data_IF_355044046141
#
_entry.id   IF_355044046141
#
_cell.length_a   1.000
_cell.length_b   1.000
_cell.length_c   1.000
_cell.angle_alpha   90.00
_cell.angle_beta   90.00
_cell.angle_gamma   90.00
#
_symmetry.space_group_name_H-M   'P 1'
#
loop_
_entity.id
_entity.type
_entity.pdbx_description
1 polymer ?
#
# COMPACT_ATOMS: atom_id res chain seq x y z
N UNK A 1 91.48 16.69 37.20
CA UNK A 1 90.69 15.54 36.67
C UNK A 1 90.39 16.32 35.26
N UNK A 2 91.04 15.03 34.22
CA UNK A 2 90.56 15.43 32.95
C UNK A 2 89.37 14.99 32.64
N UNK A 3 88.72 15.89 31.74
CA UNK A 3 87.36 14.85 30.91
C UNK A 3 87.70 15.10 29.60
N UNK A 4 87.62 14.04 29.31
CA UNK A 4 87.44 13.53 27.57
C UNK A 4 86.13 13.61 27.60
N UNK A 5 85.71 13.81 26.09
CA UNK A 5 84.30 13.20 25.43
C UNK A 5 83.85 14.06 24.11
N UNK A 6 84.93 13.54 23.43
CA UNK A 6 84.35 12.87 22.11
C UNK A 6 82.91 12.97 21.31
N UNK A 7 83.24 12.73 19.48
CA UNK A 7 82.67 13.36 18.46
C UNK A 7 81.60 13.11 18.21
N UNK A 8 81.18 14.02 17.17
CA UNK A 8 79.71 14.28 16.95
C UNK A 8 79.26 12.65 15.69
N UNK A 9 77.94 12.35 15.87
CA UNK A 9 77.79 11.55 14.49
C UNK A 9 76.11 12.01 14.27
N UNK A 10 75.43 12.53 13.57
CA UNK A 10 74.01 12.76 13.51
C UNK A 10 73.72 12.15 12.22
N UNK A 11 72.88 10.79 12.43
CA UNK A 11 71.79 10.48 11.55
C UNK A 11 70.82 10.60 11.25
N UNK A 12 70.77 11.08 9.74
CA UNK A 12 69.25 11.48 9.23
C UNK A 12 68.59 10.44 8.98
N UNK A 13 67.95 9.48 9.52
CA UNK A 13 66.74 8.66 8.97
C UNK A 13 65.47 9.30 8.16
N UNK A 14 66.20 9.51 6.97
CA UNK A 14 64.88 9.56 5.54
C UNK A 14 63.96 8.30 5.88
N UNK A 15 62.41 9.20 6.28
CA UNK A 15 61.37 7.73 6.16
C UNK A 15 60.54 8.51 4.72
N UNK A 16 60.34 7.00 4.25
CA UNK A 16 59.58 7.16 2.87
C UNK A 16 58.23 6.68 3.14
N UNK A 17 57.15 7.75 3.62
CA UNK A 17 55.54 7.58 3.65
C UNK A 17 55.12 7.09 2.58
N UNK A 18 55.12 5.59 2.06
CA UNK A 18 54.34 5.04 1.51
C UNK A 18 53.04 5.45 1.42
N UNK A 19 51.88 6.56 0.86
CA UNK A 19 50.48 7.10 1.15
C UNK A 19 49.98 5.81 0.48
N UNK A 20 48.78 5.10 0.96
CA UNK A 20 48.06 4.36 0.41
C UNK A 20 46.55 5.16 -0.05
N UNK A 21 47.21 5.05 -1.59
CA UNK A 21 45.79 5.47 -2.25
C UNK A 21 43.86 5.02 -1.98
N UNK A 22 43.25 6.10 -1.50
CA UNK A 22 41.92 5.52 -1.06
C UNK A 22 41.30 4.78 -2.33
N UNK A 23 40.95 3.53 -2.44
CA UNK A 23 40.07 3.07 -3.51
C UNK A 23 39.09 3.95 -3.39
N UNK A 24 39.07 4.15 -4.83
CA UNK A 24 37.61 4.76 -5.13
C UNK A 24 36.65 3.78 -4.75
N UNK A 25 35.83 4.22 -3.97
CA UNK A 25 34.29 3.70 -3.80
C UNK A 25 33.44 4.15 -4.87
N UNK A 26 33.39 2.86 -5.67
CA UNK A 26 32.58 2.94 -6.71
C UNK A 26 30.92 3.26 -6.08
N UNK A 27 30.39 3.91 -5.94
CA UNK A 27 29.49 4.19 -5.74
C UNK A 27 28.65 3.62 -6.48
N UNK A 28 27.88 2.67 -6.03
CA UNK A 28 27.15 1.53 -6.94
C UNK A 28 25.55 2.54 -7.11
N UNK A 29 25.65 3.43 -8.45
CA UNK A 29 24.26 4.68 -7.89
C UNK A 29 23.19 3.07 -8.08
N UNK A 30 22.33 3.15 -6.64
CA UNK A 30 21.33 3.23 -6.73
C UNK A 30 19.97 3.75 -7.65
N UNK A 31 20.49 3.54 -8.67
CA UNK A 31 19.27 3.75 -10.05
C UNK A 31 19.01 2.71 -10.60
N UNK A 32 17.98 1.88 -9.30
CA UNK A 32 16.82 1.30 -10.72
C UNK A 32 16.54 2.14 -11.55
N UNK A 33 16.61 2.69 -12.82
CA UNK A 33 16.10 3.62 -13.39
C UNK A 33 14.11 3.23 -13.14
N UNK A 34 13.59 4.20 -12.70
CA UNK A 34 12.58 3.77 -12.41
C UNK A 34 11.33 3.33 -13.32
N UNK A 35 10.75 1.63 -13.05
CA UNK A 35 10.49 0.69 -14.31
C UNK A 35 8.65 2.12 -15.17
N UNK A 36 9.07 2.27 -16.13
CA UNK A 36 7.54 2.87 -16.56
C UNK A 36 6.81 2.37 -16.90
N UNK A 37 6.73 1.03 -17.31
CA UNK A 37 5.96 0.07 -17.41
C UNK A 37 5.24 -0.37 -15.40
N UNK A 38 5.94 -0.77 -14.74
CA UNK A 38 5.65 -0.62 -13.26
C UNK A 38 4.96 0.43 -12.74
N UNK A 39 5.18 1.96 -13.23
CA UNK A 39 4.43 2.76 -12.31
C UNK A 39 3.04 2.76 -13.05
N UNK A 40 3.12 2.80 -14.55
CA UNK A 40 1.72 2.23 -15.43
C UNK A 40 0.40 1.52 -14.84
N UNK A 41 1.26 0.10 -14.36
CA UNK A 41 0.98 -1.11 -13.99
C UNK A 41 -0.10 -0.09 -12.36
N UNK A 42 0.73 0.29 -11.41
CA UNK A 42 0.74 0.99 -10.45
C UNK A 42 -0.95 2.00 -10.36
N UNK A 43 -0.81 3.12 -11.58
CA UNK A 43 -1.89 3.54 -11.77
C UNK A 43 -3.11 2.87 -12.54
N UNK A 44 -2.86 1.82 -12.99
CA UNK A 44 -4.33 0.71 -13.07
C UNK A 44 -4.79 0.41 -11.57
N UNK A 45 -3.84 -0.03 -10.65
CA UNK A 45 -4.08 -0.71 -9.37
C UNK A 45 -4.97 0.51 -8.56
N UNK A 46 -4.35 1.29 -8.93
CA UNK A 46 -4.71 3.11 -8.23
C UNK A 46 -5.90 3.08 -8.47
N UNK A 47 -6.49 3.11 -9.62
CA UNK A 47 -7.88 3.36 -10.55
C UNK A 47 -8.84 2.49 -10.07
N UNK A 48 -8.33 1.18 -9.64
CA UNK A 48 -9.05 0.20 -9.04
C UNK A 48 -9.42 0.32 -7.08
N UNK A 49 -8.10 0.98 -6.79
CA UNK A 49 -8.58 1.48 -5.41
C UNK A 49 -9.12 2.30 -5.32
N UNK A 50 -9.52 3.21 -6.26
CA UNK A 50 -10.07 4.42 -6.15
C UNK A 50 -11.87 4.26 -6.65
N UNK A 51 -11.91 3.38 -7.06
CA UNK A 51 -13.91 2.67 -6.89
C UNK A 51 -14.00 2.45 -5.36
N UNK A 52 -15.42 2.71 -5.95
CA UNK A 52 -16.63 3.07 -5.38
C UNK A 52 -16.73 1.36 -4.27
N UNK A 53 -16.25 0.52 -4.78
CA UNK A 53 -15.91 -0.98 -4.17
C UNK A 53 -14.81 -1.43 -3.18
N UNK A 54 -13.87 -0.07 -3.39
CA UNK A 54 -12.68 -0.37 -1.96
C UNK A 54 -12.71 1.14 -1.07
N UNK A 55 -13.22 2.25 -2.06
CA UNK A 55 -13.05 3.27 -1.17
C UNK A 55 -14.23 3.30 -0.28
N UNK A 56 -15.35 2.19 -0.39
CA UNK A 56 -16.03 2.51 0.53
C UNK A 56 -16.20 1.58 1.91
N UNK A 57 -15.04 0.73 1.77
CA UNK A 57 -14.40 -0.08 2.68
C UNK A 57 -13.02 0.65 3.57
N UNK A 58 -12.53 1.61 2.77
CA UNK A 58 -11.22 2.48 3.21
C UNK A 58 -11.38 3.76 3.19
N UNK A 59 -12.34 4.19 3.61
CA UNK A 59 -13.14 5.51 4.24
C UNK A 59 -11.70 6.08 5.35
N UNK A 60 -11.54 7.11 4.91
CA UNK A 60 -10.53 8.45 6.14
C UNK A 60 -11.38 8.43 7.53
N UNK A 61 -13.33 8.34 6.91
CA UNK A 61 -13.35 8.15 9.00
C UNK A 61 -13.66 6.51 9.26
N UNK A 62 -14.10 6.36 10.77
CA UNK A 62 -15.35 5.52 11.47
C UNK A 62 -16.25 4.70 10.56
N UNK A 63 -16.82 5.58 9.82
CA UNK A 63 -18.13 5.04 9.23
C UNK A 63 -17.95 4.56 7.59
N UNK A 64 -18.08 3.47 7.61
CA UNK A 64 -18.40 2.80 5.96
C UNK A 64 -19.18 3.84 5.17
N UNK A 65 -18.77 3.50 3.80
CA UNK A 65 -19.52 4.38 2.65
C UNK A 65 -20.35 3.47 2.16
N UNK A 66 -21.20 3.27 1.41
CA UNK A 66 -22.25 3.07 0.38
C UNK A 66 -22.41 3.22 -0.41
N UNK A 67 -22.87 2.59 -1.54
CA UNK A 67 -23.94 2.82 -3.17
C UNK A 67 -22.24 3.05 -4.13
N UNK A 68 -22.75 3.74 -5.35
CA UNK A 68 -21.99 4.08 -6.31
C UNK A 68 -21.56 5.80 -6.05
N UNK A 69 -21.89 6.02 -5.23
CA UNK A 69 -21.60 8.02 -5.22
C UNK A 69 -20.37 7.84 -3.59
N UNK A 70 -20.61 6.85 -3.26
CA UNK A 70 -19.87 6.33 -1.77
C UNK A 70 -20.44 7.84 -0.50
N UNK A 71 -21.71 7.68 -0.44
CA UNK A 71 -22.22 8.51 0.53
C UNK A 71 -22.07 7.80 2.03
N UNK A 72 -22.13 7.90 3.07
CA UNK A 72 -22.42 7.55 4.52
C UNK A 72 -23.12 6.38 4.58
N UNK A 73 -22.84 5.12 5.11
CA UNK A 73 -24.01 3.90 5.65
C UNK A 73 -24.77 4.83 6.14
N UNK A 74 -26.44 4.33 5.53
CA UNK A 74 -27.50 4.57 6.11
C UNK A 74 -27.68 4.43 7.46
N UNK A 75 -27.50 2.93 8.13
CA UNK A 75 -27.64 2.42 9.04
C UNK A 75 -26.54 2.83 10.17
N UNK A 76 -25.50 4.15 9.65
CA UNK A 76 -24.54 4.56 10.45
C UNK A 76 -23.98 3.49 11.43
N UNK A 77 -23.88 2.56 10.65
CA UNK A 77 -22.62 1.57 11.72
C UNK A 77 -21.04 2.38 12.07
N UNK A 78 -20.56 1.94 12.63
CA UNK A 78 -19.11 2.38 12.97
C UNK A 78 -17.88 1.19 12.89
N UNK A 79 -16.68 1.76 12.58
CA UNK A 79 -15.83 0.34 11.72
C UNK A 79 -15.47 -0.47 13.19
N UNK A 80 -15.79 -0.23 14.53
CA UNK A 80 -15.35 -1.04 15.92
C UNK A 80 -13.58 -1.24 15.44
N UNK A 81 -13.44 -2.19 17.01
CA UNK A 81 -11.97 -2.49 17.24
C UNK A 81 -11.33 -3.16 16.17
N UNK A 82 -12.24 -3.97 15.77
CA UNK A 82 -11.77 -5.19 14.52
C UNK A 82 -12.44 -4.84 12.96
N UNK A 83 -12.76 -3.97 13.42
CA UNK A 83 -13.37 -2.95 11.56
C UNK A 83 -14.94 -3.99 11.72
N UNK A 84 -15.39 -4.72 12.26
CA UNK A 84 -16.45 -5.96 12.30
C UNK A 84 -18.18 -5.16 12.58
N UNK A 85 -18.11 -3.62 12.82
CA UNK A 85 -18.91 -3.25 13.82
C UNK A 85 -19.16 -2.67 15.38
N UNK A 86 -19.27 -2.13 15.76
CA UNK A 86 -19.72 -1.54 17.56
C UNK A 86 -20.80 -2.62 18.05
N UNK A 87 -20.64 -2.88 19.26
CA UNK A 87 -21.42 -3.31 20.67
C UNK A 87 -23.18 -2.93 19.72
N UNK A 88 -23.39 -3.76 19.02
CA UNK A 88 -25.81 -4.17 18.87
C UNK A 88 -25.36 -3.27 17.14
N UNK A 89 -24.25 -3.18 16.72
CA UNK A 89 -24.46 -2.64 15.28
C UNK A 89 -23.38 -3.27 14.69
N UNK A 90 -22.94 -4.53 14.83
CA UNK A 90 -22.10 -5.83 13.82
C UNK A 90 -22.88 -6.17 12.65
N UNK A 91 -21.77 -5.45 11.17
CA UNK A 91 -21.85 -6.21 10.12
C UNK A 91 -22.93 -7.10 9.83
N UNK A 92 -22.27 -8.38 10.26
CA UNK A 92 -22.49 -9.50 10.17
C UNK A 92 -24.69 -9.50 10.85
N UNK A 93 -24.98 -8.71 11.30
CA UNK A 93 -26.17 -8.61 11.66
C UNK A 93 -27.37 -8.38 10.47
N UNK A 94 -26.68 -7.66 9.24
CA UNK A 94 -27.51 -7.89 7.98
C UNK A 94 -26.94 -8.07 6.93
N UNK A 95 -25.26 -8.29 6.90
CA UNK A 95 -24.84 -8.68 5.73
C UNK A 95 -24.34 -9.86 5.91
N UNK A 96 -25.03 -10.99 4.81
CA UNK A 96 -25.07 -12.63 4.90
C UNK A 96 -24.12 -12.87 4.54
N UNK A 97 -23.95 -14.09 3.89
CA UNK A 97 -22.46 -14.75 3.39
C UNK A 97 -22.35 -15.19 1.49
N UNK A 98 -24.12 -14.45 1.12
CA UNK A 98 -24.08 -14.23 -0.26
C UNK A 98 -24.97 -13.45 -1.08
N UNK A 99 -24.47 -12.38 -1.95
CA UNK A 99 -25.53 -11.54 -2.23
C UNK A 99 -26.82 -11.75 -2.41
N UNK A 100 -28.26 -11.49 -1.69
CA UNK A 100 -29.52 -11.80 -2.48
C UNK A 100 -30.22 -11.75 -3.63
N UNK A 101 -30.70 -12.83 -3.78
CA UNK A 101 -31.74 -12.94 -5.20
C UNK A 101 -32.06 -11.20 -5.95
N UNK A 102 -32.03 -11.08 -7.05
CA UNK A 102 -32.47 -9.63 -7.94
C UNK A 102 -33.54 -9.63 -7.25
N UNK A 103 -34.85 -10.67 -6.95
CA UNK A 103 -36.13 -10.17 -6.62
C UNK A 103 -36.14 -9.60 -5.01
N UNK A 104 -35.02 -9.67 -4.78
CA UNK A 104 -35.14 -8.23 -3.30
C UNK A 104 -35.49 -7.29 -3.80
N UNK A 105 -34.59 -6.50 -4.76
CA UNK A 105 -34.67 -4.85 -4.70
C UNK A 105 -33.30 -4.86 -4.71
N UNK A 106 -32.94 -3.50 -5.29
CA UNK A 106 -31.32 -2.37 -5.12
C UNK A 106 -30.70 -2.29 -3.93
N UNK A 107 -31.66 -2.45 -2.87
CA UNK A 107 -30.97 -1.36 -1.07
C UNK A 107 -30.85 -2.79 -0.82
N UNK A 108 -30.97 -4.18 -0.82
CA UNK A 108 -30.29 -4.98 0.66
C UNK A 108 -28.87 -5.16 0.60
N UNK A 109 -28.92 -5.70 1.86
CA UNK A 109 -27.57 -5.80 2.41
C UNK A 109 -27.12 -6.69 1.05
N UNK A 110 -25.80 -6.20 1.01
CA UNK A 110 -25.14 -7.07 0.09
C UNK A 110 -24.27 -8.25 0.63
N UNK A 111 -23.95 -9.14 0.56
CA UNK A 111 -23.07 -10.41 1.15
C UNK A 111 -22.13 -11.40 0.48
N UNK A 112 -20.79 -11.70 1.04
CA UNK A 112 -19.81 -12.31 0.75
C UNK A 112 -19.39 -13.07 1.39
N UNK A 113 -18.83 -14.52 0.72
CA UNK A 113 -18.81 -15.97 1.02
C UNK A 113 -18.05 -15.93 2.58
N UNK A 114 -17.22 -14.97 2.78
CA UNK A 114 -16.01 -14.98 3.92
C UNK A 114 -16.85 -13.85 4.68
N UNK A 115 -16.45 -12.35 5.11
CA UNK A 115 -16.95 -11.46 6.08
C UNK A 115 -16.90 -10.33 5.91
N UNK A 116 -18.29 -9.10 6.05
CA UNK A 116 -18.07 -7.93 5.54
C UNK A 116 -17.16 -7.56 6.87
N UNK A 117 -16.33 -6.77 6.51
CA UNK A 117 -15.36 -6.16 7.93
C UNK A 117 -14.75 -4.99 7.15
N UNK A 118 -14.35 -4.12 7.68
CA UNK A 118 -13.46 -2.69 7.13
C UNK A 118 -11.98 -3.42 7.77
N UNK A 119 -10.85 -2.59 7.24
CA UNK A 119 -9.58 -2.66 8.04
C UNK A 119 -9.68 -2.19 9.53
N UNK A 120 -9.18 -2.99 10.43
CA UNK A 120 -8.99 -2.37 12.14
C UNK A 120 -8.09 -0.69 11.73
N UNK A 121 -9.08 0.06 12.84
CA UNK A 121 -8.47 1.24 13.26
C UNK A 121 -6.86 1.38 13.34
N UNK A 122 -6.19 0.42 13.49
CA UNK A 122 -4.71 0.47 13.49
C UNK A 122 -4.29 1.00 12.36
N UNK A 123 -4.72 0.00 11.05
CA UNK A 123 -4.60 0.35 9.87
C UNK A 123 -5.52 -0.16 8.87
N UNK A 124 -5.83 1.48 9.11
CA UNK A 124 -7.39 2.35 8.14
C UNK A 124 -7.66 1.98 6.56
N UNK A 125 -5.96 2.06 6.17
CA UNK A 125 -5.98 1.77 4.77
C UNK A 125 -6.69 2.94 4.45
N UNK A 126 -6.80 4.20 4.56
CA UNK A 126 -7.53 5.10 3.67
C UNK A 126 -7.13 5.27 2.67
N UNK A 127 -7.93 5.04 1.06
CA UNK A 127 -8.22 5.12 -0.62
C UNK A 127 -8.40 6.33 -0.89
N UNK A 128 -9.76 6.57 -0.17
CA UNK A 128 -10.53 8.43 -1.03
C UNK A 128 -9.69 9.03 -0.66
N UNK A 129 -9.47 9.94 -2.02
CA UNK A 129 -8.49 10.76 -2.23
C UNK A 129 -7.27 11.08 -1.64
N UNK A 130 -6.49 9.84 -1.72
CA UNK A 130 -5.36 9.89 -2.03
C UNK A 130 -4.06 9.61 -3.21
N UNK A 131 -3.15 10.35 -3.03
CA UNK A 131 -2.45 10.47 -4.24
C UNK A 131 -2.05 9.43 -4.51
N UNK A 132 -1.48 9.45 -5.72
CA UNK A 132 -0.77 7.65 -6.77
C UNK A 132 0.79 7.41 -5.49
N UNK A 133 1.36 8.65 -5.38
CA UNK A 133 2.61 8.46 -4.46
C UNK A 133 2.47 8.12 -3.21
N UNK A 134 1.39 8.30 -2.59
CA UNK A 134 0.91 8.07 -1.31
C UNK A 134 0.32 6.60 -0.68
N UNK A 135 -0.64 6.61 -1.88
CA UNK A 135 -1.46 5.18 -1.83
C UNK A 135 0.03 3.82 -2.17
N UNK A 136 0.82 4.33 -3.51
CA UNK A 136 1.92 3.29 -3.50
C UNK A 136 2.90 3.22 -2.08
N UNK A 137 2.94 4.28 -1.14
CA UNK A 137 3.85 4.04 -0.42
C UNK A 137 3.23 3.31 0.94
N UNK A 138 2.00 3.47 0.67
CA UNK A 138 1.08 2.98 1.53
C UNK A 138 0.79 1.51 2.07
N UNK A 139 0.56 0.86 0.38
CA UNK A 139 0.19 -0.11 0.31
C UNK A 139 1.54 -1.30 0.48
N UNK A 140 3.17 -1.10 0.30
CA UNK A 140 4.46 -1.13 0.80
C UNK A 140 4.46 -1.44 2.30
N UNK A 141 4.02 -0.43 2.91
CA UNK A 141 4.12 -0.65 4.60
C UNK A 141 3.13 -1.26 5.02
N UNK A 142 4.01 -2.29 6.01
CA UNK A 142 3.27 -3.48 6.27
C UNK A 142 2.51 -2.89 7.90
N UNK A 143 3.37 -1.93 8.54
CA UNK A 143 2.58 -1.29 9.89
C UNK A 143 1.35 -0.27 9.53
N UNK A 144 0.96 -0.12 7.54
CA UNK A 144 -0.23 0.78 7.49
C UNK A 144 -1.00 0.03 6.72
N UNK A 145 -0.22 -1.25 6.49
CA UNK A 145 -1.44 -2.59 5.39
C UNK A 145 -2.29 -3.51 5.90
N UNK A 146 -2.02 -3.37 7.24
CA UNK A 146 -2.38 -4.95 8.40
C UNK A 146 -1.37 -5.93 8.23
N UNK A 147 0.19 -5.59 7.86
CA UNK A 147 0.72 -7.16 8.36
C UNK A 147 1.45 -7.67 6.97
N UNK A 148 0.73 -7.19 5.95
CA UNK A 148 1.15 -7.92 4.76
C UNK A 148 2.29 -7.67 4.03
N UNK A 149 2.84 -8.99 3.77
CA UNK A 149 3.75 -8.94 2.72
C UNK A 149 3.52 -8.81 1.31
N UNK A 150 4.73 -8.86 0.85
CA UNK A 150 3.92 -8.38 -0.94
C UNK A 150 3.15 -9.95 -1.34
N UNK A 151 3.70 -10.78 -1.59
CA UNK A 151 2.56 -12.52 -1.63
C UNK A 151 1.04 -12.06 -0.55
N UNK A 152 1.02 -11.47 0.68
CA UNK A 152 0.04 -11.86 1.37
C UNK A 152 -0.81 -10.42 1.05
N UNK A 153 -0.17 -9.76 0.68
CA UNK A 153 -0.89 -8.43 0.00
C UNK A 153 -1.36 -8.64 -1.45
N UNK A 154 -0.80 -9.76 -1.87
CA UNK A 154 -1.36 -9.92 -3.65
C UNK A 154 -2.50 -10.85 -3.43
N UNK A 155 -2.44 -11.92 -2.46
CA UNK A 155 -3.30 -12.55 -2.29
C UNK A 155 -4.80 -11.95 -1.84
N UNK A 156 -4.20 -11.22 -0.85
CA UNK A 156 -5.43 -10.50 -0.04
C UNK A 156 -5.86 -9.39 -1.27
N UNK A 157 -5.54 -9.05 -2.39
CA UNK A 157 -6.09 -7.94 -3.84
C UNK A 157 -6.52 -8.30 -4.74
N UNK A 158 -6.26 -9.89 -5.12
CA UNK A 158 -6.70 -10.73 -6.09
C UNK A 158 -7.60 -11.98 -5.57
N UNK A 159 -7.85 -11.85 -4.39
CA UNK A 159 -8.21 -13.62 -4.26
C UNK A 159 -9.25 -13.41 -2.94
N UNK A 160 -9.01 -12.68 -2.24
CA UNK A 160 -9.42 -12.60 -0.75
C UNK A 160 -11.24 -12.64 -1.26
N UNK A 161 -12.56 -13.14 -0.74
CA UNK A 161 -13.42 -13.28 -1.14
C UNK A 161 -14.55 -11.42 -0.97
N UNK A 162 -14.07 -10.91 0.10
CA UNK A 162 -14.25 -9.46 0.18
C UNK A 162 -14.02 -8.20 -0.54
N UNK A 163 -13.07 -8.44 -1.16
CA UNK A 163 -11.92 -7.89 -2.65
C UNK A 163 -12.77 -8.34 -3.70
N UNK A 164 -12.65 -9.36 -4.39
CA UNK A 164 -13.30 -10.02 -5.28
C UNK A 164 -14.79 -10.20 -5.41
N UNK A 165 -15.61 -9.88 -4.16
CA UNK A 165 -16.69 -8.99 -3.91
C UNK A 165 -16.98 -7.67 -5.21
N UNK A 166 -15.72 -6.67 -5.33
CA UNK A 166 -16.11 -5.76 -6.26
C UNK A 166 -16.09 -5.73 -8.01
N UNK A 167 -16.11 -7.05 -8.23
CA UNK A 167 -16.79 -7.28 -9.51
C UNK A 167 -17.60 -7.76 -9.48
N UNK A 168 -18.38 -8.29 -9.03
CA UNK A 168 -19.33 -9.25 -8.68
C UNK A 168 -20.48 -8.52 -7.26
N UNK A 169 -21.16 -7.30 -7.02
CA UNK A 169 -20.90 -6.95 -6.48
C UNK A 169 -22.78 -6.53 -6.01
N UNK A 170 -23.24 -7.45 -6.78
CA UNK A 170 -24.99 -7.92 -6.71
C UNK A 170 -25.81 -7.26 -7.16
N UNK A 171 -27.06 -7.22 -6.99
CA UNK A 171 -28.15 -6.35 -8.00
C UNK A 171 -27.74 -4.90 -7.56
N UNK A 172 -27.96 -4.46 -8.75
CA UNK A 172 -27.90 -2.68 -8.78
C UNK A 172 -26.86 -1.95 -8.43
N UNK A 173 -26.13 -2.61 -8.21
CA UNK A 173 -24.12 -1.97 -8.26
C UNK A 173 -23.36 -2.56 -9.35
N UNK A 174 -22.75 -0.86 -9.82
CA UNK A 174 -21.71 -1.12 -10.94
C UNK A 174 -20.45 -1.71 -10.48
N UNK A 175 -20.05 -2.92 -11.08
CA UNK A 175 -18.74 -3.45 -10.50
C UNK A 175 -17.86 -2.27 -10.91
N UNK A 176 -16.37 -3.02 -10.31
CA UNK A 176 -15.24 -2.07 -10.92
C UNK A 176 -15.24 -2.37 -12.78
N UNK A 177 -14.52 -1.61 -13.13
CA UNK A 177 -14.41 -1.15 -14.95
C UNK A 177 -13.13 -2.01 -15.29
N UNK A 178 -12.36 -1.93 -14.29
CA UNK A 178 -10.78 -2.55 -14.94
C UNK A 178 -11.69 -4.22 -14.68
N UNK A 179 -10.81 -4.85 -15.84
CA UNK A 179 -11.29 -6.38 -15.45
C UNK A 179 -10.84 -7.05 -14.53
N UNK A 180 -10.93 -7.65 -13.55
CA UNK A 180 -10.04 -8.51 -12.80
C UNK A 180 -8.86 -9.00 -13.12
N UNK A 181 -8.90 -9.84 -14.33
CA UNK A 181 -7.66 -10.47 -15.00
C UNK A 181 -6.76 -9.03 -15.06
N UNK A 182 -6.82 -8.16 -15.83
CA UNK A 182 -6.03 -6.89 -16.13
C UNK A 182 -5.78 -6.24 -14.81
N UNK A 183 -6.45 -6.58 -13.50
CA UNK A 183 -5.96 -5.98 -12.64
C UNK A 183 -5.13 -6.63 -11.44
N UNK A 184 -5.12 -8.01 -11.84
CA UNK A 184 -4.09 -9.09 -10.74
C UNK A 184 -2.86 -8.57 -11.90
N UNK A 185 -2.83 -8.72 -13.22
CA UNK A 185 -1.69 -8.83 -13.87
C UNK A 185 -1.01 -7.47 -13.72
N UNK A 186 -1.45 -6.12 -13.64
CA UNK A 186 -1.00 -5.18 -13.22
C UNK A 186 -0.47 -5.19 -11.70
N UNK A 187 -1.41 -5.57 -11.09
CA UNK A 187 -0.67 -6.17 -9.73
C UNK A 187 0.89 -6.67 -9.38
N UNK A 188 0.77 -7.48 -10.08
CA UNK A 188 1.25 -8.29 -10.47
C UNK A 188 3.12 -7.67 -11.09
N UNK A 189 2.76 -7.25 -11.94
CA UNK A 189 4.11 -6.61 -12.67
C UNK A 189 4.27 -5.48 -11.58
N UNK A 190 3.65 -4.53 -11.22
CA UNK A 190 4.02 -3.82 -10.32
C UNK A 190 5.00 -3.96 -9.17
N UNK A 191 4.50 -5.11 -8.63
CA UNK A 191 5.11 -5.90 -7.40
C UNK A 191 6.40 -6.99 -8.22
N UNK A 192 6.43 -7.52 -9.12
CA UNK A 192 7.69 -7.88 -9.88
C UNK A 192 8.67 -7.02 -9.93
N UNK A 193 8.61 -5.70 -9.99
CA UNK A 193 9.50 -4.88 -10.52
C UNK A 193 9.81 -4.20 -9.19
N UNK A 194 9.97 -4.41 -7.91
CA UNK A 194 10.05 -4.24 -6.57
C UNK A 194 9.10 -3.03 -6.06
N UNK A 195 7.66 -2.73 -6.55
CA UNK A 195 6.69 -1.67 -5.90
C UNK A 195 6.77 -0.76 -6.09
N UNK A 196 7.66 0.19 -7.41
CA UNK A 196 8.38 1.62 -7.43
C UNK A 196 7.03 2.36 -7.21
N UNK A 197 7.45 3.48 -6.40
CA UNK A 197 6.15 4.76 -6.26
C UNK A 197 6.95 6.14 -7.84
N UNK A 198 5.93 6.91 -8.34
CA UNK A 198 5.95 7.89 -8.86
C UNK A 198 6.73 8.70 -7.70
N UNK A 199 7.43 10.09 -7.93
CA UNK A 199 7.99 10.46 -7.33
C UNK A 199 6.73 11.29 -6.71
N UNK A 200 6.89 11.66 -5.07
CA UNK A 200 5.60 12.47 -5.08
C UNK A 200 5.42 13.87 -5.39
N UNK A 201 4.09 14.22 -6.68
CA UNK A 201 4.33 15.78 -6.98
C UNK A 201 3.99 16.63 -5.99
N UNK A 202 5.45 17.52 -6.07
CA UNK A 202 5.49 18.74 -5.39
C UNK A 202 4.79 19.52 -6.22
N UNK A 203 3.62 19.96 -5.04
CA UNK A 203 2.83 21.02 -5.32
C UNK A 203 3.20 22.23 -6.32
N UNK A 204 3.15 22.32 -7.34
CA UNK A 204 3.30 23.66 -8.60
C UNK A 204 2.75 24.31 -8.11
N UNK A 205 3.45 25.78 -7.13
CA UNK A 205 2.77 27.11 -6.88
C UNK A 205 2.33 27.11 -8.22
N UNK A 206 1.06 27.92 -7.63
CA UNK A 206 -0.20 28.41 -8.64
C UNK A 206 -0.18 29.75 -9.49
#
# INVERSE_FOLDING_TARGET
MARSLLAAAALAAASCSHAQEPAAVSSADSGKSVRPDALAAFETVKGVLQSPRCVNCHPAGDQPLQGDDSHVHLQFVQRGPEGRGVAGLHCATCHGKANPPPSYGEHMPPGVASEWKLPPPEHRMVFAGVSSHDLCEQLKDTKQNGGKDGPALFHHMSEDAITLWGWNPGYGRKPVQVPHDEFVRAFKTWQDAGSPCAPARTASNP
#
